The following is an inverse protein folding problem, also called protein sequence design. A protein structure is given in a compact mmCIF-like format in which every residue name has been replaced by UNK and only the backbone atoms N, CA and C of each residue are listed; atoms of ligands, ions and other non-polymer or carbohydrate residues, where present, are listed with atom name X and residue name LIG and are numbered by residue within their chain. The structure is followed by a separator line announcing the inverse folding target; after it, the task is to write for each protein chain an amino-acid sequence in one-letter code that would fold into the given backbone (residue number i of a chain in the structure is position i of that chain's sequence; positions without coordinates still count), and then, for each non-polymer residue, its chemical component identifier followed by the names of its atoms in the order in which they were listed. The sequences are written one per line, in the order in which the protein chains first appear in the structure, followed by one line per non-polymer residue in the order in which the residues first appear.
data_IF_488155008279
#
_entry.id   IF_488155008279
#
_cell.length_a   1.000
_cell.length_b   1.000
_cell.length_c   1.000
_cell.angle_alpha   90.00
_cell.angle_beta   90.00
_cell.angle_gamma   90.00
#
_symmetry.space_group_name_H-M   'P 1'
#
loop_
_entity.id
_entity.type
_entity.pdbx_description
1 polymer ?
#
# COMPACT_ATOMS: atom_id res chain seq x y z
N UNK A 1 -6.20 -26.60 21.10
CA UNK A 1 -5.14 -26.68 19.70
C UNK A 1 -4.47 -25.87 19.91
N UNK A 2 -3.17 -26.18 19.36
CA UNK A 2 -2.15 -25.67 18.87
C UNK A 2 -2.41 -24.71 17.35
N UNK A 3 -2.38 -23.94 17.70
CA UNK A 3 -2.31 -22.54 16.33
C UNK A 3 -1.21 -22.83 15.91
N UNK A 4 -1.36 -23.50 14.43
CA UNK A 4 -0.04 -23.99 13.53
C UNK A 4 0.29 -22.14 13.27
N UNK A 5 1.63 -22.06 13.61
CA UNK A 5 2.67 -20.75 13.29
C UNK A 5 2.71 -20.89 11.79
N UNK A 6 2.03 -19.56 11.76
CA UNK A 6 2.47 -19.12 10.25
C UNK A 6 3.92 -18.45 9.21
N UNK A 7 4.22 -18.95 8.38
CA UNK A 7 5.47 -19.04 8.36
C UNK A 7 5.12 -17.77 6.99
N UNK A 8 5.86 -16.36 6.60
CA UNK A 8 5.90 -15.79 5.63
C UNK A 8 6.76 -14.69 5.98
N UNK A 9 6.42 -13.65 4.86
CA UNK A 9 6.78 -12.23 4.59
C UNK A 9 6.44 -11.38 4.87
N UNK A 10 6.88 -9.75 4.18
CA UNK A 10 5.80 -8.66 4.51
C UNK A 10 6.75 -7.84 3.28
N UNK A 11 5.90 -6.94 3.10
CA UNK A 11 6.70 -6.28 2.36
C UNK A 11 5.76 -4.40 2.61
N UNK A 12 6.27 -3.43 2.03
CA UNK A 12 5.53 -2.42 1.97
C UNK A 12 4.99 -2.05 0.74
N UNK A 13 4.07 -0.82 0.45
CA UNK A 13 3.65 -0.48 -0.54
C UNK A 13 4.68 0.31 -1.22
N UNK A 14 5.55 1.31 -0.51
CA UNK A 14 6.65 2.07 -0.48
C UNK A 14 7.64 1.06 -1.52
N UNK A 15 7.77 0.71 -0.94
CA UNK A 15 9.11 -0.64 -1.28
C UNK A 15 8.83 -1.18 -2.77
N UNK A 16 7.09 -1.76 -3.15
CA UNK A 16 7.29 -2.88 -3.89
C UNK A 16 6.04 -2.76 -4.82
N UNK A 17 4.92 -1.86 -4.18
CA UNK A 17 3.45 -1.46 -5.63
C UNK A 17 4.32 -0.51 -6.67
N UNK A 18 4.80 0.35 -6.90
CA UNK A 18 4.94 1.32 -8.27
C UNK A 18 4.03 1.72 -8.73
N UNK A 19 3.25 1.02 -10.04
CA UNK A 19 1.99 1.67 -10.92
C UNK A 19 1.92 3.18 -10.85
N UNK A 20 2.89 4.21 -10.26
CA UNK A 20 2.71 4.98 -10.35
C UNK A 20 1.36 6.43 -11.23
N UNK A 21 0.89 6.72 -10.68
CA UNK A 21 -0.55 7.65 -11.10
C UNK A 21 -1.69 6.72 -12.26
N UNK A 22 -1.42 5.78 -11.85
CA UNK A 22 -2.26 4.61 -12.95
C UNK A 22 -3.08 3.98 -12.16
N UNK A 23 -4.52 3.89 -13.09
CA UNK A 23 -5.70 3.38 -12.57
C UNK A 23 -5.92 4.85 -11.86
N UNK A 24 -6.27 5.97 -11.52
CA UNK A 24 -6.20 7.17 -10.82
C UNK A 24 -5.73 7.11 -9.54
N UNK A 25 -4.91 6.36 -9.41
CA UNK A 25 -3.68 6.59 -8.00
C UNK A 25 -3.45 7.85 -7.92
N UNK A 26 -3.53 8.36 -6.89
CA UNK A 26 -3.24 9.76 -6.31
C UNK A 26 -1.90 10.03 -5.65
N UNK A 27 -0.93 10.98 -5.55
CA UNK A 27 -0.31 11.44 -4.70
C UNK A 27 -0.05 10.89 -3.77
N UNK A 28 1.21 10.33 -2.89
CA UNK A 28 1.47 10.10 -1.58
C UNK A 28 2.36 11.09 -0.61
N UNK A 29 2.95 11.11 0.06
CA UNK A 29 4.12 11.99 0.92
C UNK A 29 5.27 11.47 -0.04
N UNK A 30 5.21 10.41 -0.19
CA UNK A 30 6.89 9.64 -0.51
C UNK A 30 6.79 9.84 -2.24
N UNK A 31 5.88 10.04 -2.89
CA UNK A 31 6.14 10.34 -4.34
C UNK A 31 6.30 11.72 -4.38
N UNK A 32 6.48 12.37 -3.29
CA UNK A 32 6.42 14.11 -3.54
C UNK A 32 8.10 14.39 -2.85
N UNK A 33 8.29 13.33 -1.67
CA UNK A 33 9.29 13.73 -0.56
C UNK A 33 10.66 13.71 -1.05
N UNK A 34 11.14 15.17 -0.89
CA UNK A 34 12.52 15.58 -1.80
C UNK A 34 13.51 15.29 -0.40
N UNK A 35 14.72 14.10 -0.72
CA UNK A 35 15.24 14.03 -0.04
C UNK A 35 16.46 14.95 -0.10
N UNK A 36 17.03 15.64 0.42
CA UNK A 36 18.16 16.17 0.54
C UNK A 36 19.04 15.87 1.10
N UNK A 37 20.16 14.90 0.40
CA UNK A 37 21.37 14.16 1.25
C UNK A 37 22.27 14.79 1.97
N UNK A 38 22.86 14.90 2.46
CA UNK A 38 23.64 15.72 3.26
C UNK A 38 25.02 15.43 2.80
N UNK A 39 25.91 16.23 2.83
CA UNK A 39 27.14 16.07 1.80
C UNK A 39 28.18 14.83 1.72
N UNK A 40 28.29 13.99 0.83
CA UNK A 40 29.07 12.35 1.17
C UNK A 40 27.76 11.34 1.46
N UNK A 41 26.52 11.36 1.99
CA UNK A 41 25.57 10.50 2.32
C UNK A 41 24.57 10.40 0.79
N UNK A 42 24.95 8.93 0.15
CA UNK A 42 23.81 8.69 -1.22
C UNK A 42 22.45 8.27 -0.41
N UNK A 43 22.05 8.90 -1.58
CA UNK A 43 20.05 8.96 -1.50
C UNK A 43 19.40 7.40 -0.99
N UNK A 44 19.27 7.34 0.09
CA UNK A 44 19.07 5.35 0.30
C UNK A 44 17.34 5.67 -0.42
N UNK A 45 16.92 6.40 -1.20
CA UNK A 45 15.26 6.28 -1.78
C UNK A 45 15.78 5.94 -2.97
N UNK A 46 14.90 4.55 -3.35
CA UNK A 46 14.29 4.36 -5.12
C UNK A 46 13.46 5.35 -5.14
N UNK A 47 13.04 5.69 -6.27
CA UNK A 47 11.73 6.56 -6.64
C UNK A 47 10.56 5.51 -6.65
N UNK A 48 9.51 5.55 -6.15
CA UNK A 48 8.24 4.83 -5.50
C UNK A 48 7.49 5.09 -6.60
N UNK A 49 7.53 5.41 -7.83
CA UNK A 49 6.84 5.36 -9.40
C UNK A 49 7.34 4.10 -9.66
N UNK A 50 8.13 3.14 -10.10
CA UNK A 50 8.43 1.86 -9.80
C UNK A 50 8.45 0.89 -9.22
N UNK A 51 9.21 1.05 -8.41
CA UNK A 51 9.55 0.34 -7.21
C UNK A 51 9.90 -0.69 -7.49
N UNK A 52 9.61 -2.08 -7.08
CA UNK A 52 9.91 -3.60 -7.22
C UNK A 52 8.58 -4.03 -8.35
N UNK A 53 7.78 -2.96 -9.10
CA UNK A 53 6.77 -3.03 -10.04
C UNK A 53 5.70 -3.79 -9.41
N UNK A 54 5.67 -4.09 -8.08
CA UNK A 54 4.62 -5.43 -7.49
C UNK A 54 3.18 -5.24 -8.42
N UNK A 55 2.58 -3.94 -8.52
CA UNK A 55 1.67 -3.80 -9.54
C UNK A 55 1.32 -4.45 -10.47
N UNK A 56 2.31 -4.98 -11.30
CA UNK A 56 2.11 -5.58 -12.85
C UNK A 56 2.36 -6.66 -12.46
N UNK A 57 3.19 -7.22 -11.68
CA UNK A 57 3.50 -8.55 -11.65
C UNK A 57 3.31 -9.25 -10.15
N UNK A 58 2.36 -9.10 -9.66
CA UNK A 58 1.46 -9.41 -8.28
C UNK A 58 1.08 -11.11 -8.53
N UNK A 59 0.68 -11.28 -9.38
CA UNK A 59 0.62 -12.63 -9.71
C UNK A 59 2.04 -13.63 -9.45
N UNK A 60 2.52 -13.24 -10.31
CA UNK A 60 4.23 -13.81 -10.18
C UNK A 60 4.64 -14.08 -9.56
N UNK A 61 4.69 -12.97 -8.08
CA UNK A 61 5.41 -12.66 -6.91
C UNK A 61 4.77 -13.33 -6.39
N UNK A 62 3.14 -13.54 -5.93
CA UNK A 62 2.90 -14.62 -4.87
C UNK A 62 2.48 -16.29 -5.62
N UNK A 63 3.11 -16.03 -6.76
CA UNK A 63 3.14 -17.72 -7.45
C UNK A 63 4.44 -18.13 -6.64
N UNK A 64 5.57 -17.34 -6.91
CA UNK A 64 7.14 -17.51 -6.09
C UNK A 64 6.82 -17.40 -4.94
N UNK A 65 5.81 -16.96 -3.97
CA UNK A 65 5.90 -17.18 -2.49
C UNK A 65 5.40 -18.03 -2.04
N UNK A 66 3.89 -18.84 -2.71
CA UNK A 66 3.62 -19.97 -3.20
C UNK A 66 4.57 -21.19 -2.72
N UNK A 67 5.50 -20.79 -4.07
CA UNK A 67 6.25 -21.85 -4.42
C UNK A 67 7.29 -21.87 -3.15
N UNK A 68 7.84 -20.95 -2.58
CA UNK A 68 8.50 -20.89 -1.46
C UNK A 68 8.15 -21.48 0.17
N UNK A 69 6.71 -21.87 0.16
CA UNK A 69 5.93 -21.99 1.00
C UNK A 69 5.52 -20.93 2.40
N UNK A 70 5.42 -19.78 1.52
CA UNK A 70 4.85 -18.98 2.64
C UNK A 70 3.07 -19.27 2.80
N UNK A 71 2.56 -18.81 4.35
CA UNK A 71 1.66 -19.47 4.55
C UNK A 71 0.82 -18.09 5.21
N UNK A 72 1.97 -16.92 5.04
CA UNK A 72 0.71 -15.41 5.36
C UNK A 72 1.84 -14.90 4.77
N UNK A 73 1.14 -13.33 3.87
CA UNK A 73 1.81 -12.47 3.50
C UNK A 73 0.98 -10.84 3.95
N UNK A 74 2.30 -10.52 4.50
CA UNK A 74 1.72 -9.03 4.95
C UNK A 74 2.29 -7.89 3.58
N UNK A 75 1.44 -6.92 3.53
CA UNK A 75 1.56 -5.92 2.63
C UNK A 75 0.39 -4.75 3.19
N UNK A 76 0.66 -3.43 2.88
CA UNK A 76 -0.08 -2.12 2.74
C UNK A 76 -0.45 -1.79 1.46
N UNK A 77 -1.84 -1.38 1.93
CA UNK A 77 -2.74 -0.81 0.75
C UNK A 77 -2.08 0.47 0.54
N UNK A 78 -2.06 0.99 -0.56
CA UNK A 78 -1.97 2.46 -0.68
C UNK A 78 -3.17 3.44 -0.86
N UNK A 79 -3.21 4.42 0.87
CA UNK A 79 -4.50 4.87 0.33
C UNK A 79 -4.68 5.66 -0.66
N UNK A 80 -3.74 6.72 -1.11
CA UNK A 80 -3.80 7.49 -2.35
C UNK A 80 -4.41 6.90 -3.67
N UNK A 81 -4.20 5.64 -3.78
CA UNK A 81 -5.32 4.40 -4.63
C UNK A 81 -6.32 3.83 -4.56
N UNK A 82 -6.80 4.39 -3.55
CA UNK A 82 -8.13 4.01 -2.80
C UNK A 82 -8.80 5.18 -2.91
N UNK A 83 -8.39 6.20 -2.58
CA UNK A 83 -8.81 7.55 -1.98
C UNK A 83 -7.75 8.54 -2.41
N UNK A 84 -7.66 8.99 -3.88
CA UNK A 84 -6.65 9.89 -4.76
C UNK A 84 -6.20 11.25 -3.91
N UNK A 85 -6.99 11.64 -2.66
CA UNK A 85 -7.24 12.85 -2.18
C UNK A 85 -6.92 12.40 -0.84
N UNK A 86 -7.88 11.42 -0.40
CA UNK A 86 -7.51 10.66 1.50
C UNK A 86 -9.22 11.00 1.56
N UNK A 87 -10.21 12.21 1.24
CA UNK A 87 -11.23 12.85 1.94
C UNK A 87 -12.38 12.56 0.44
N UNK A 88 -12.21 11.59 -0.69
CA UNK A 88 -13.11 11.50 -1.14
C UNK A 88 -14.61 10.62 -0.48
N UNK A 89 -16.11 11.14 -0.95
CA UNK A 89 -16.86 10.28 0.08
C UNK A 89 -16.96 8.38 -1.08
N UNK A 90 -16.31 8.40 -1.97
CA UNK A 90 -16.35 7.05 -2.80
C UNK A 90 -14.91 6.77 -3.04
N UNK A 91 -14.69 5.27 -3.03
CA UNK A 91 -13.34 5.40 -3.27
C UNK A 91 -13.18 4.98 -4.89
N UNK A 92 -11.68 5.11 -5.12
CA UNK A 92 -11.53 4.46 -6.97
C UNK A 92 -11.20 2.77 -6.49
N UNK A 93 -12.54 2.68 -7.72
CA UNK A 93 -12.91 1.28 -7.75
C UNK A 93 -11.64 0.70 -8.46
N UNK A 94 -11.59 0.78 -9.06
CA UNK A 94 -9.95 -0.02 -9.89
C UNK A 94 -9.39 0.23 -8.91
N UNK A 95 -8.98 0.70 -7.86
CA UNK A 95 -7.68 0.97 -6.59
C UNK A 95 -8.40 -0.11 -5.70
N UNK A 96 -9.86 -0.50 -5.43
CA UNK A 96 -10.25 -1.80 -4.79
C UNK A 96 -10.08 -2.97 -5.89
N UNK A 97 -10.44 -2.91 -7.05
CA UNK A 97 -11.01 -4.05 -7.91
C UNK A 97 -8.67 -5.12 -7.85
N UNK A 98 -8.23 -4.08 -7.72
CA UNK A 98 -6.60 -4.11 -7.75
C UNK A 98 -6.64 -5.12 -6.49
N UNK A 99 -6.74 -4.66 -5.11
CA UNK A 99 -6.88 -5.40 -3.97
C UNK A 99 -7.22 -6.64 -3.88
N UNK A 100 -8.82 -6.34 -4.27
CA UNK A 100 -9.52 -7.52 -4.03
C UNK A 100 -9.06 -9.03 -4.91
N UNK A 101 -9.05 -8.24 -5.76
CA UNK A 101 -8.09 -9.48 -6.57
C UNK A 101 -6.54 -10.47 -6.53
N UNK A 102 -6.21 -8.99 -5.48
CA UNK A 102 -4.96 -9.65 -4.99
C UNK A 102 -5.19 -10.34 -3.84
N UNK A 103 -5.92 -10.14 -3.12
CA UNK A 103 -6.53 -10.86 -1.42
C UNK A 103 -7.02 -12.16 -1.77
N UNK A 104 -7.91 -12.48 -3.12
CA UNK A 104 -8.72 -13.46 -3.40
C UNK A 104 -7.39 -14.38 -4.23
N UNK A 105 -6.48 -14.19 -4.91
CA UNK A 105 -5.56 -14.48 -5.40
C UNK A 105 -4.16 -14.95 -4.51
N UNK A 106 -3.98 -14.52 -3.19
CA UNK A 106 -3.50 -14.89 -1.95
C UNK A 106 -4.05 -16.32 -1.47
N UNK A 107 -5.55 -15.91 -1.37
CA UNK A 107 -6.45 -17.21 -0.28
C UNK A 107 -6.57 -18.33 -1.23
N UNK A 108 -6.51 -18.25 -3.11
CA UNK A 108 -6.56 -19.42 -3.24
C UNK A 108 -5.17 -20.34 -3.47
N UNK A 109 -3.88 -19.24 -3.34
CA UNK A 109 -2.80 -19.81 -3.00
C UNK A 109 -2.60 -20.74 -1.66
N UNK A 110 -3.72 -20.18 -1.19
CA UNK A 110 -3.29 -21.03 0.68
C UNK A 110 -2.75 -19.54 1.55
N UNK A 111 -2.36 -19.00 1.16
CA UNK A 111 -1.38 -17.87 1.71
C UNK A 111 -2.67 -16.75 2.61
N UNK A 112 -2.20 -16.94 3.53
CA UNK A 112 -3.05 -15.96 4.59
C UNK A 112 -2.69 -14.39 4.42
N UNK A 113 -3.60 -13.21 4.03
CA UNK A 113 -3.37 -12.08 3.96
C UNK A 113 -3.35 -11.25 5.13
N UNK A 114 -2.60 -10.43 5.19
CA UNK A 114 -2.23 -9.69 6.39
C UNK A 114 -2.15 -8.29 5.70
N UNK A 115 -3.39 -7.76 6.12
CA UNK A 115 -3.35 -6.24 5.57
C UNK A 115 -3.01 -5.19 6.28
N UNK A 116 -2.48 -4.30 5.84
CA UNK A 116 -1.96 -3.13 6.65
C UNK A 116 -2.51 -1.65 6.41
N UNK A 117 -3.75 -1.00 7.05
CA UNK A 117 -4.31 -0.07 6.17
C UNK A 117 -3.56 1.29 6.28
N UNK A 118 -2.67 1.15 6.63
CA UNK A 118 -1.47 2.44 6.49
C UNK A 118 -0.24 1.97 7.45
N UNK A 119 0.66 2.45 6.50
CA UNK A 119 1.99 2.23 6.56
C UNK A 119 3.36 3.36 6.01
N UNK A 120 2.73 4.68 7.15
CA UNK A 120 3.91 5.42 6.85
C UNK A 120 2.98 6.29 5.74
N UNK A 121 2.64 6.27 4.73
CA UNK A 121 1.89 6.58 3.85
C UNK A 121 0.50 7.58 3.93
N UNK A 122 0.43 8.05 3.60
CA UNK A 122 -1.05 8.74 3.31
C UNK A 122 -0.99 9.82 2.09
N UNK A 123 -2.19 10.51 1.48
CA UNK A 123 -2.31 11.05 0.09
C UNK A 123 -1.60 12.79 0.55
N UNK A 124 -1.07 12.72 -0.30
CA UNK A 124 0.09 13.62 -0.59
C UNK A 124 -0.67 15.15 0.32
N UNK A 125 -2.50 15.30 -1.03
CA UNK A 125 -3.24 16.26 -0.38
C UNK A 125 -3.38 16.47 1.02
N UNK A 126 -3.87 16.22 1.63
CA UNK A 126 -3.74 15.84 3.40
C UNK A 126 -2.90 16.25 3.98
N UNK A 127 -1.66 15.67 3.60
CA UNK A 127 -0.56 16.25 4.36
C UNK A 127 -0.43 18.02 4.13
N UNK A 128 -0.25 18.34 2.74
CA UNK A 128 -0.38 19.91 2.42
C UNK A 128 -1.12 20.79 2.70
N UNK A 129 -2.63 20.17 2.59
CA UNK A 129 -3.90 21.39 2.89
C UNK A 129 -4.26 21.08 4.58
N UNK A 130 -4.23 19.76 4.94
CA UNK A 130 -4.73 19.53 6.26
C UNK A 130 -3.70 19.30 7.49
N UNK A 131 -2.44 19.37 7.44
CA UNK A 131 -1.10 19.03 7.81
C UNK A 131 -1.40 17.49 8.51
N UNK A 132 -1.66 16.51 8.16
CA UNK A 132 -1.86 14.88 7.84
C UNK A 132 -2.73 14.59 9.07
N UNK A 133 -1.92 13.49 10.14
CA UNK A 133 -2.82 13.50 11.15
C UNK A 133 -2.62 13.82 12.87
N UNK A 134 -1.79 15.29 12.27
CA UNK A 134 -2.06 16.27 13.31
C UNK A 134 -3.48 17.40 13.27
N UNK A 135 -4.13 16.83 12.06
CA UNK A 135 -5.12 17.16 12.14
C UNK A 135 -6.55 16.20 12.39
N UNK A 136 -7.37 16.15 13.41
CA UNK A 136 -8.49 15.48 13.70
C UNK A 136 -9.27 15.21 12.68
N UNK A 137 -9.59 16.02 11.75
CA UNK A 137 -10.48 15.36 10.53
C UNK A 137 -9.67 14.94 9.35
N UNK A 138 -8.49 14.69 9.45
CA UNK A 138 -7.67 13.72 8.59
C UNK A 138 -7.66 12.65 9.14
N UNK A 139 -7.51 12.36 10.58
CA UNK A 139 -8.21 10.86 11.73
C UNK A 139 -9.22 10.75 11.05
N UNK A 140 -10.25 11.42 11.16
CA UNK A 140 -11.65 10.85 10.65
C UNK A 140 -12.15 10.26 9.34
N UNK A 141 -11.71 11.21 8.68
CA UNK A 141 -11.06 10.92 6.82
C UNK A 141 -10.77 9.65 6.90
N UNK A 142 -10.00 9.42 6.75
CA UNK A 142 -8.45 8.16 7.02
C UNK A 142 -9.63 6.43 7.72
N UNK A 143 -10.59 7.05 8.77
CA UNK A 143 -11.43 6.06 9.40
C UNK A 143 -12.56 5.42 8.57
N UNK A 144 -13.24 6.82 7.87
CA UNK A 144 -14.38 6.65 6.75
C UNK A 144 -13.54 5.85 5.58
N UNK A 145 -12.20 5.82 5.28
CA UNK A 145 -11.96 5.81 4.13
C UNK A 145 -11.70 4.05 3.91
N UNK A 146 -11.06 3.53 5.35
CA UNK A 146 -10.87 1.88 5.33
C UNK A 146 -12.17 0.95 5.81
N UNK A 147 -13.11 2.32 6.40
CA UNK A 147 -14.24 1.39 6.71
C UNK A 147 -15.37 1.46 5.42
N UNK A 148 -15.25 2.30 4.15
CA UNK A 148 -15.80 1.82 3.14
C UNK A 148 -15.04 0.88 1.83
N UNK A 149 -14.16 -0.24 2.91
CA UNK A 149 -13.42 -1.07 2.36
C UNK A 149 -13.56 -2.43 2.80
N UNK A 150 -14.36 -2.56 3.31
CA UNK A 150 -14.95 -3.95 3.69
C UNK A 150 -16.93 -4.08 3.61
#
# INVERSE_FOLDING_TARGET
MKKEFLWGGALSNVQAEGGYLEDGKGLNVYDTLVVTPEPGIKPMFCTTDVATDHYHHWKEDIDYMAEMGFKAYRFSVVWSRIHPLGNEEKPNEKGLDFYDKMVDYLLEKGIEPVVSLVHFDMPDYLLNHYNGFMNKEVIDDAIQSFLNCY
#
